data_IF_122962209148
#
_entry.id   IF_122962209148
#
_cell.length_a   1.000
_cell.length_b   1.000
_cell.length_c   1.000
_cell.angle_alpha   90.00
_cell.angle_beta   90.00
_cell.angle_gamma   90.00
#
_symmetry.space_group_name_H-M   'P 1'
#
loop_
_entity.id
_entity.type
_entity.pdbx_description
1 polymer ?
#
# COMPACT_ATOMS: atom_id res chain seq x y z
N UNK A 1 8.47 -20.43 -8.13
CA UNK A 1 8.43 -19.86 -6.83
C UNK A 1 7.77 -18.13 -7.22
N UNK A 2 6.98 -18.32 -6.37
CA UNK A 2 6.37 -16.78 -6.02
C UNK A 2 6.91 -16.23 -4.69
N UNK A 3 7.09 -15.04 -4.90
CA UNK A 3 7.41 -14.05 -3.67
C UNK A 3 6.33 -13.54 -3.45
N UNK A 4 5.70 -14.14 -1.88
CA UNK A 4 4.94 -13.93 -0.89
C UNK A 4 4.94 -12.30 -0.30
N UNK A 5 3.91 -11.24 -0.58
CA UNK A 5 4.41 -10.25 0.13
C UNK A 5 3.02 -10.07 1.06
N UNK A 6 2.95 -10.23 2.65
CA UNK A 6 1.49 -10.30 3.18
C UNK A 6 1.28 -8.81 3.70
N UNK A 7 -0.12 -8.26 3.28
CA UNK A 7 -0.57 -7.26 3.83
C UNK A 7 -1.14 -7.46 5.17
N UNK A 8 -0.52 -6.47 5.88
CA UNK A 8 -0.66 -6.02 7.31
C UNK A 8 -1.69 -5.51 7.55
N UNK A 9 -2.52 -5.52 8.38
CA UNK A 9 -4.00 -4.90 8.86
C UNK A 9 -4.83 -5.47 9.00
N UNK A 10 -5.93 -5.37 9.62
CA UNK A 10 -6.81 -5.70 10.88
C UNK A 10 -8.08 -5.42 10.32
N UNK A 11 -8.68 -4.25 8.98
CA UNK A 11 -9.70 -4.12 8.87
C UNK A 11 -10.60 -4.88 7.66
N UNK A 12 -9.76 -6.03 7.19
CA UNK A 12 -10.25 -7.72 6.80
C UNK A 12 -11.31 -8.44 7.59
N UNK A 13 -10.89 -8.22 9.19
CA UNK A 13 -11.11 -8.77 10.12
C UNK A 13 -11.69 -8.54 11.76
N UNK A 14 -12.04 -6.93 11.92
CA UNK A 14 -12.80 -6.53 12.41
C UNK A 14 -14.42 -6.37 12.12
N UNK A 15 -15.09 -6.37 12.78
CA UNK A 15 -16.46 -6.02 12.81
C UNK A 15 -17.40 -4.76 12.15
N UNK A 16 -15.99 -3.61 12.56
CA UNK A 16 -16.50 -2.57 12.44
C UNK A 16 -15.73 -1.62 11.05
N UNK A 17 -14.71 -2.73 10.54
CA UNK A 17 -13.76 -2.33 9.33
C UNK A 17 -12.65 -1.25 9.25
N UNK A 18 -12.89 -0.97 10.72
CA UNK A 18 -11.66 -0.35 10.88
C UNK A 18 -9.85 -0.43 11.21
N UNK A 19 -8.80 -0.05 10.78
CA UNK A 19 -7.75 -0.91 10.65
C UNK A 19 -6.94 -0.67 11.93
N UNK A 20 -7.39 -1.07 13.30
CA UNK A 20 -6.79 -1.20 14.21
C UNK A 20 -7.85 -0.97 15.56
N UNK A 21 -7.79 -1.54 17.09
CA UNK A 21 -8.31 -0.80 18.09
C UNK A 21 -9.06 -0.08 17.86
N UNK A 22 -10.24 -0.02 18.21
CA UNK A 22 -11.50 0.91 18.63
C UNK A 22 -11.82 1.38 20.28
N UNK A 23 -11.55 2.60 20.51
CA UNK A 23 -12.22 2.88 21.99
C UNK A 23 -13.09 4.06 21.59
N UNK A 24 -14.70 3.74 21.65
CA UNK A 24 -15.29 4.87 21.40
C UNK A 24 -15.58 4.77 19.98
N UNK A 25 -15.41 6.16 19.40
CA UNK A 25 -15.86 6.23 17.95
C UNK A 25 -13.88 6.74 17.39
N UNK A 26 -12.85 6.55 17.88
CA UNK A 26 -11.29 6.34 17.59
C UNK A 26 -10.53 5.17 17.02
N UNK A 27 -9.32 5.27 16.51
CA UNK A 27 -8.70 4.12 16.54
C UNK A 27 -7.69 4.42 17.54
N UNK A 28 -7.18 3.32 18.94
CA UNK A 28 -6.34 3.80 19.51
C UNK A 28 -5.02 3.16 18.82
N UNK A 29 -4.33 4.02 18.54
CA UNK A 29 -2.71 3.66 17.83
C UNK A 29 -1.62 2.50 18.67
N UNK A 30 -1.68 3.57 20.02
CA UNK A 30 -0.51 2.29 20.62
C UNK A 30 -0.79 1.00 21.06
N UNK A 31 -1.93 0.75 21.60
CA UNK A 31 -2.60 -0.64 21.52
C UNK A 31 -2.78 -1.38 20.01
N UNK A 32 -2.76 -0.76 19.11
CA UNK A 32 -3.20 -1.45 17.65
C UNK A 32 -1.84 -1.86 17.11
N UNK A 33 -0.69 -0.91 17.35
CA UNK A 33 0.79 -1.23 16.65
C UNK A 33 1.23 -2.78 17.29
N UNK A 34 1.10 -3.13 18.67
CA UNK A 34 1.30 -4.58 18.93
C UNK A 34 0.38 -4.83 18.46
N UNK A 35 -1.02 -5.04 18.07
CA UNK A 35 -1.41 -6.20 17.24
C UNK A 35 -0.94 -6.29 15.50
N UNK A 36 -0.74 -5.43 15.33
CA UNK A 36 -0.14 -5.42 13.61
C UNK A 36 0.84 -6.07 13.54
N UNK A 37 1.95 -5.61 14.55
CA UNK A 37 3.06 -6.20 14.73
C UNK A 37 3.29 -8.14 14.70
N UNK A 38 2.14 -8.15 15.47
CA UNK A 38 1.80 -10.20 16.14
C UNK A 38 1.53 -10.55 14.56
N UNK A 39 0.53 -9.58 14.25
CA UNK A 39 -0.20 -10.17 12.76
C UNK A 39 1.16 -10.33 11.57
N UNK A 40 1.89 -9.22 11.10
CA UNK A 40 3.05 -9.58 10.85
C UNK A 40 4.08 -10.94 10.88
N UNK A 41 4.25 -10.80 12.37
CA UNK A 41 4.74 -12.25 12.49
C UNK A 41 3.95 -13.41 12.17
N UNK A 42 3.12 -13.59 12.43
CA UNK A 42 2.24 -14.77 12.16
C UNK A 42 1.63 -15.11 10.91
N UNK A 43 1.91 -14.08 9.75
CA UNK A 43 2.14 -14.00 8.17
C UNK A 43 3.51 -14.32 7.86
N UNK A 44 4.79 -14.52 8.55
CA UNK A 44 5.80 -14.95 8.37
C UNK A 44 6.55 -15.61 8.87
N UNK A 45 5.51 -16.66 9.88
CA UNK A 45 5.34 -17.70 10.80
C UNK A 45 5.09 -18.61 9.80
N UNK A 46 4.02 -17.82 8.68
CA UNK A 46 2.67 -19.23 7.84
C UNK A 46 3.67 -19.24 6.30
N UNK A 47 4.96 -18.13 6.63
CA UNK A 47 6.02 -18.51 5.11
C UNK A 47 6.03 -16.88 4.00
N UNK A 48 5.13 -15.80 4.67
CA UNK A 48 5.41 -14.86 3.92
C UNK A 48 6.75 -14.68 3.84
N UNK A 49 7.34 -14.33 2.74
CA UNK A 49 8.47 -13.32 2.31
C UNK A 49 8.99 -12.50 2.41
N UNK A 50 8.09 -11.51 2.85
CA UNK A 50 7.89 -9.95 2.89
C UNK A 50 6.35 -9.51 3.81
N UNK A 51 6.42 -8.49 4.78
CA UNK A 51 5.54 -8.30 5.27
C UNK A 51 5.61 -6.54 4.72
N UNK A 52 3.78 -6.20 4.82
CA UNK A 52 3.35 -4.68 3.98
C UNK A 52 2.57 -4.43 4.51
N UNK A 53 2.84 -3.84 5.86
CA UNK A 53 1.74 -2.86 6.92
C UNK A 53 1.18 -1.35 6.42
N UNK A 54 -0.16 -1.49 6.25
CA UNK A 54 -1.22 -0.94 5.64
C UNK A 54 -1.92 -0.53 6.13
N UNK A 55 -2.00 -0.39 7.64
CA UNK A 55 -2.62 0.29 8.71
C UNK A 55 -3.04 1.50 9.00
N UNK A 56 -1.54 2.20 8.32
CA UNK A 56 -1.32 3.64 8.95
C UNK A 56 -1.27 4.35 10.66
N UNK A 57 -0.88 3.15 11.45
CA UNK A 57 -0.81 3.70 12.39
C UNK A 57 0.94 3.77 13.22
N UNK A 58 1.02 5.35 13.72
CA UNK A 58 2.43 5.85 14.10
C UNK A 58 3.21 4.72 14.64
N UNK A 59 4.44 4.79 14.39
CA UNK A 59 5.35 3.55 14.92
C UNK A 59 4.88 2.33 14.69
N UNK A 60 4.28 1.67 13.63
CA UNK A 60 3.73 0.55 13.48
C UNK A 60 5.23 -0.21 12.95
N UNK A 61 6.06 0.05 12.26
CA UNK A 61 7.28 -0.53 11.36
C UNK A 61 8.32 -0.93 12.44
N UNK A 62 8.06 -0.03 13.37
CA UNK A 62 9.68 -0.10 14.57
C UNK A 62 8.85 -1.52 15.43
N UNK A 63 7.67 -1.22 15.77
CA UNK A 63 7.04 -2.34 16.32
C UNK A 63 7.39 -3.94 15.54
N UNK A 64 6.93 -4.18 14.23
CA UNK A 64 6.89 -5.14 13.76
C UNK A 64 8.55 -5.24 13.24
N UNK A 65 9.30 -4.77 13.31
CA UNK A 65 11.26 -4.60 13.16
C UNK A 65 11.40 -5.65 14.06
N UNK A 66 11.20 -5.29 15.65
CA UNK A 66 11.41 -5.53 16.99
C UNK A 66 11.12 -6.61 17.31
N UNK A 67 9.67 -7.02 16.78
CA UNK A 67 9.34 -7.94 17.11
C UNK A 67 9.46 -9.62 16.13
N UNK A 68 9.56 -9.32 14.72
CA UNK A 68 10.50 -10.14 13.98
C UNK A 68 12.07 -10.15 14.48
N UNK A 69 12.59 -9.39 14.92
CA UNK A 69 14.19 -9.41 15.27
C UNK A 69 14.55 -10.39 16.68
N UNK A 70 13.73 -10.47 17.33
CA UNK A 70 13.19 -10.74 18.70
C UNK A 70 13.40 -12.18 18.57
N UNK A 71 12.41 -12.78 17.13
CA UNK A 71 11.86 -13.89 17.25
C UNK A 71 12.96 -14.65 16.19
N UNK A 72 14.25 -14.27 15.59
CA UNK A 72 15.13 -14.57 14.59
C UNK A 72 14.75 -14.19 13.09
N UNK A 73 13.51 -13.97 12.81
CA UNK A 73 13.24 -13.17 11.50
C UNK A 73 13.61 -11.70 10.96
N UNK A 74 15.42 -11.58 11.27
CA UNK A 74 15.79 -10.65 11.06
C UNK A 74 16.12 -10.10 9.57
N UNK A 75 15.84 -10.76 8.73
CA UNK A 75 16.35 -10.73 7.53
C UNK A 75 14.50 -10.44 6.34
N UNK A 76 13.45 -10.59 7.11
CA UNK A 76 12.34 -10.07 6.57
C UNK A 76 12.49 -9.06 6.34
N UNK A 77 12.11 -8.51 5.26
CA UNK A 77 11.66 -7.08 4.70
C UNK A 77 11.20 -6.19 4.71
N UNK A 78 10.34 -5.37 5.17
CA UNK A 78 9.37 -4.38 5.36
C UNK A 78 9.03 -3.65 4.36
N UNK A 79 7.70 -3.59 3.81
CA UNK A 79 7.50 -2.59 2.54
C UNK A 79 5.92 -2.05 3.69
N UNK A 80 6.81 -0.52 3.94
CA UNK A 80 5.20 0.10 4.45
C UNK A 80 5.34 1.01 3.53
N UNK A 81 3.45 0.93 3.98
CA UNK A 81 2.83 1.73 3.53
C UNK A 81 2.38 3.65 3.65
N UNK A 82 3.96 3.66 3.69
CA UNK A 82 4.21 5.52 4.23
C UNK A 82 3.41 6.20 3.80
N UNK A 83 2.83 6.07 2.55
CA UNK A 83 2.10 7.72 1.72
C UNK A 83 1.25 7.27 1.31
N UNK A 84 0.10 6.54 2.45
CA UNK A 84 -1.23 6.20 2.45
C UNK A 84 -2.34 7.04 2.65
N UNK A 85 -3.12 7.76 1.24
CA UNK A 85 -4.23 8.41 1.46
C UNK A 85 -5.30 8.29 1.70
N UNK A 86 -6.54 8.60 2.34
CA UNK A 86 -7.51 8.57 2.01
C UNK A 86 -8.46 9.20 0.62
N UNK A 87 -8.41 7.52 -0.19
CA UNK A 87 -8.79 7.99 -1.36
C UNK A 87 -9.88 7.51 -0.95
N UNK A 88 -10.97 7.78 -2.51
CA UNK A 88 -12.40 7.62 -2.70
C UNK A 88 -12.09 5.94 -4.11
N UNK A 89 -10.77 6.13 -4.15
CA UNK A 89 -10.29 4.91 -5.37
C UNK A 89 -10.34 3.54 -4.60
N UNK A 90 -10.31 3.40 -3.47
CA UNK A 90 -10.73 2.26 -2.38
C UNK A 90 -11.82 1.95 -2.59
N UNK A 91 -12.86 2.51 -3.16
CA UNK A 91 -14.14 1.75 -3.19
C UNK A 91 -14.81 0.50 -3.96
N UNK A 92 -14.35 0.03 -4.86
CA UNK A 92 -14.12 -1.37 -5.12
C UNK A 92 -13.38 -2.34 -4.28
N UNK A 93 -12.14 -2.09 -3.76
CA UNK A 93 -11.91 -3.17 -3.09
C UNK A 93 -12.50 -3.14 -1.11
N UNK A 94 -12.99 -2.06 -0.93
CA UNK A 94 -14.37 -2.40 0.72
C UNK A 94 -14.94 -2.92 -0.34
N UNK A 95 -15.21 -2.99 -0.80
CA UNK A 95 -17.01 -3.59 -1.30
C UNK A 95 -16.60 -5.24 -1.40
N UNK A 96 -15.28 -5.70 -2.29
CA UNK A 96 -14.75 -7.08 -2.31
C UNK A 96 -14.62 -8.09 -1.01
N UNK A 97 -13.54 -6.90 -0.22
CA UNK A 97 -12.99 -6.81 1.13
C UNK A 97 -14.14 -7.32 2.60
N UNK A 98 -15.35 -6.53 2.03
CA UNK A 98 -16.21 -5.90 2.96
C UNK A 98 -15.28 -5.43 4.34
N UNK A 99 -15.14 -4.24 3.84
CA UNK A 99 -13.97 -3.52 4.79
C UNK A 99 -14.50 -2.46 4.89
N UNK A 100 -15.55 -1.83 4.34
CA UNK A 100 -15.99 -0.35 4.59
C UNK A 100 -16.30 0.04 6.14
N UNK A 101 -15.93 0.66 6.69
CA UNK A 101 -15.98 1.51 7.95
C UNK A 101 -18.03 1.33 8.48
N UNK A 102 -17.73 0.61 9.31
CA UNK A 102 -18.89 0.54 9.74
C UNK A 102 -19.53 2.21 10.44
N UNK A 103 -18.71 2.76 10.71
CA UNK A 103 -19.03 4.38 11.02
C UNK A 103 -17.92 5.42 10.70
N UNK A 104 -18.22 6.47 10.89
CA UNK A 104 -16.87 7.60 10.52
C UNK A 104 -16.42 6.95 9.19
N UNK A 105 -15.12 7.41 9.24
CA UNK A 105 -13.99 7.15 7.65
C UNK A 105 -13.25 6.95 8.50
N UNK A 106 -11.76 7.24 7.57
CA UNK A 106 -10.73 6.58 7.88
C UNK A 106 -9.64 7.68 8.07
N UNK A 107 -9.81 8.91 7.95
CA UNK A 107 -8.99 10.34 7.19
C UNK A 107 -8.58 10.89 8.79
N UNK A 108 -9.27 10.26 9.85
CA UNK A 108 -8.03 10.21 10.99
C UNK A 108 -6.63 9.23 11.14
N UNK A 109 -6.44 8.51 10.33
CA UNK A 109 -4.81 7.73 10.61
C UNK A 109 -4.37 7.68 8.55
N UNK A 110 -5.51 8.00 8.04
CA UNK A 110 -4.98 7.83 6.25
C UNK A 110 -4.51 9.36 6.10
N UNK A 111 -3.64 9.75 5.28
CA UNK A 111 -3.36 11.05 4.89
C UNK A 111 -4.57 11.89 4.13
N UNK A 112 -3.89 13.19 4.58
CA UNK A 112 -5.58 14.42 3.85
C UNK A 112 -4.99 14.40 2.36
N UNK A 113 -5.74 14.40 1.27
CA UNK A 113 -5.37 14.33 -0.49
C UNK A 113 -5.17 15.66 -0.63
N UNK A 114 -4.94 16.61 -0.05
CA UNK A 114 -4.88 18.25 -0.08
C UNK A 114 -2.81 18.17 0.26
N UNK A 115 -2.18 16.88 1.05
CA UNK A 115 -0.95 17.28 1.62
C UNK A 115 -0.31 16.73 1.41
N UNK A 116 0.83 17.01 1.07
CA UNK A 116 1.82 16.64 0.19
C UNK A 116 3.25 16.25 1.12
N UNK A 117 3.23 17.50 1.94
CA UNK A 117 4.30 17.55 2.93
C UNK A 117 4.30 16.43 3.79
N UNK A 118 3.08 15.95 4.78
CA UNK A 118 2.63 15.20 5.30
C UNK A 118 3.58 13.54 4.79
N UNK A 119 3.27 13.29 3.47
CA UNK A 119 3.71 11.98 3.15
C UNK A 119 5.36 11.86 3.04
N UNK A 120 6.61 13.23 2.98
CA UNK A 120 7.63 12.75 3.11
C UNK A 120 8.28 12.81 4.81
N UNK A 121 7.32 13.56 5.38
CA UNK A 121 7.36 13.08 7.19
C UNK A 121 7.37 11.75 7.23
N UNK A 122 6.21 11.19 7.00
CA UNK A 122 6.03 9.20 7.17
C UNK A 122 7.02 8.82 6.46
N UNK A 123 7.70 9.03 5.37
CA UNK A 123 8.18 8.44 4.43
C UNK A 123 9.57 8.50 5.65
N UNK A 124 10.27 9.32 5.67
CA UNK A 124 11.04 9.54 6.63
C UNK A 124 11.05 8.59 7.85
N UNK A 125 10.07 8.97 8.77
CA UNK A 125 9.79 8.04 10.02
C UNK A 125 9.97 6.60 9.64
N UNK A 126 8.92 5.82 8.85
CA UNK A 126 8.98 4.68 8.20
C UNK A 126 10.73 4.31 7.80
N UNK A 127 11.21 5.14 7.42
CA UNK A 127 13.04 4.43 7.23
C UNK A 127 13.29 4.11 8.22
N UNK A 128 13.55 5.43 9.14
CA UNK A 128 14.07 5.38 10.48
C UNK A 128 13.29 4.29 11.38
N UNK A 129 12.79 3.55 11.11
CA UNK A 129 11.59 2.89 12.06
C UNK A 129 12.58 1.21 11.40
N UNK A 130 12.92 1.59 10.33
CA UNK A 130 13.17 0.25 9.41
C UNK A 130 12.71 -0.32 8.49
N UNK A 131 11.73 0.59 7.40
CA UNK A 131 11.72 0.40 6.29
C UNK A 131 12.26 0.03 5.11
N UNK A 132 12.30 -0.91 4.55
CA UNK A 132 13.09 -1.77 3.63
C UNK A 132 12.97 -1.07 2.11
N UNK A 133 11.26 -0.53 2.13
CA UNK A 133 10.52 -0.33 0.52
C UNK A 133 9.64 0.53 1.57
N UNK A 134 9.32 1.72 0.39
CA UNK A 134 8.20 2.94 0.87
C UNK A 134 7.32 3.10 0.05
N UNK A 135 6.52 2.95 0.46
CA UNK A 135 5.37 2.70 -0.65
C UNK A 135 3.99 4.15 -1.09
N UNK A 136 3.84 4.73 -1.97
CA UNK A 136 2.84 5.63 -2.07
C UNK A 136 1.64 5.15 -2.82
N UNK A 137 0.39 5.42 -2.13
CA UNK A 137 -1.20 5.08 -2.51
C UNK A 137 -2.04 5.61 -2.18
N UNK A 138 -3.00 5.90 -3.35
CA UNK A 138 -2.88 5.12 -4.73
C UNK A 138 -1.92 5.72 -5.78
N UNK A 139 -1.64 5.64 -6.53
CA UNK A 139 -0.58 5.47 -8.11
C UNK A 139 -0.68 7.01 -8.68
N UNK A 140 -1.62 6.72 -9.33
CA UNK A 140 -1.91 7.21 -10.55
C UNK A 140 -2.36 8.96 -10.38
N UNK A 141 -3.21 8.95 -9.25
CA UNK A 141 -3.23 10.48 -8.80
C UNK A 141 -2.15 11.48 -7.95
N UNK A 142 -1.43 10.56 -7.91
CA UNK A 142 -0.45 11.18 -6.76
C UNK A 142 0.77 10.63 -6.91
N UNK A 143 1.42 10.97 -8.66
CA UNK A 143 2.52 10.39 -9.14
C UNK A 143 3.34 11.60 -8.90
N UNK A 144 3.32 12.57 -8.61
CA UNK A 144 3.76 13.66 -7.61
C UNK A 144 4.55 13.68 -6.54
N UNK A 145 3.93 13.22 -5.62
CA UNK A 145 4.11 12.47 -4.32
C UNK A 145 4.96 11.30 -4.61
N UNK A 146 5.08 10.05 -5.53
CA UNK A 146 5.83 9.34 -6.11
C UNK A 146 7.31 10.14 -6.44
N UNK A 147 7.11 11.10 -7.35
CA UNK A 147 8.51 11.66 -7.49
C UNK A 147 8.92 12.60 -6.10
N UNK A 148 8.25 13.06 -5.20
CA UNK A 148 8.90 14.05 -4.57
C UNK A 148 9.00 12.58 -3.33
N UNK A 149 8.60 11.49 -2.93
CA UNK A 149 8.85 10.33 -2.20
C UNK A 149 10.82 9.94 -2.79
N UNK A 150 10.33 9.87 -4.06
CA UNK A 150 12.03 8.89 -4.61
C UNK A 150 13.14 10.13 -4.87
N UNK A 151 12.77 11.49 -5.14
CA UNK A 151 13.77 12.69 -5.12
C UNK A 151 14.19 12.79 -3.29
N UNK A 152 13.57 12.28 -2.40
CA UNK A 152 14.11 12.46 -0.60
C UNK A 152 14.61 10.85 -0.29
N UNK A 153 14.71 9.94 -1.18
CA UNK A 153 14.91 8.45 -0.35
C UNK A 153 16.10 7.85 -1.29
N UNK A 154 17.16 6.89 -0.62
CA UNK A 154 17.61 6.20 -1.75
C UNK A 154 17.37 4.89 -1.73
N UNK A 155 16.52 4.12 -0.71
CA UNK A 155 15.91 2.95 -0.60
C UNK A 155 14.47 2.58 -1.95
N UNK A 156 14.42 1.47 -1.84
CA UNK A 156 13.55 1.05 -3.13
C UNK A 156 11.86 2.31 -2.81
N UNK A 157 11.28 2.27 -3.80
CA UNK A 157 9.91 3.35 -3.97
C UNK A 157 9.06 2.39 -4.75
N UNK A 158 7.49 2.22 -3.73
CA UNK A 158 6.64 1.38 -4.61
C UNK A 158 6.05 1.89 -5.16
N UNK A 159 4.65 2.00 -5.63
CA UNK A 159 3.68 3.01 -6.25
C UNK A 159 2.41 1.51 -6.08
N UNK A 160 1.38 2.17 -6.06
CA UNK A 160 0.21 1.00 -5.88
C UNK A 160 -0.97 1.79 -6.47
N UNK A 161 -1.19 0.75 -8.14
CA UNK A 161 -2.27 1.36 -8.47
C UNK A 161 -3.68 0.24 -8.07
N UNK A 162 -4.60 1.11 -7.48
CA UNK A 162 -5.53 1.18 -6.57
C UNK A 162 -6.47 0.40 -7.24
N UNK A 163 -7.97 -0.16 -6.72
CA UNK A 163 -9.15 -1.16 -7.29
C UNK A 163 -9.84 -0.29 -8.25
N UNK A 164 -9.71 1.31 -7.12
CA UNK A 164 -10.55 2.25 -8.66
C UNK A 164 -10.08 2.71 -9.52
N UNK A 165 -8.46 2.61 -9.72
CA UNK A 165 -8.24 3.05 -11.23
C UNK A 165 -8.52 1.79 -11.78
N UNK A 166 -7.89 0.43 -11.28
CA UNK A 166 -8.60 -0.35 -12.24
C UNK A 166 -9.82 -0.84 -12.81
N UNK A 167 -10.88 -0.25 -11.85
CA UNK A 167 -12.56 -0.66 -12.43
C UNK A 167 -12.30 0.69 -13.62
N UNK A 168 -12.01 1.88 -13.26
CA UNK A 168 -11.97 3.04 -14.61
C UNK A 168 -11.12 2.59 -15.22
N UNK A 169 -10.58 1.59 -15.76
CA UNK A 169 -9.95 1.62 -16.86
C UNK A 169 -10.81 0.48 -17.64
N UNK A 170 -11.34 -0.32 -16.30
CA UNK A 170 -12.03 -1.63 -17.20
C UNK A 170 -13.36 -1.19 -17.83
N UNK A 171 -13.63 -0.09 -17.10
CA UNK A 171 -15.45 0.65 -16.97
C UNK A 171 -15.38 1.23 -18.75
N UNK A 172 -14.36 2.23 -18.69
CA UNK A 172 -14.15 2.95 -20.00
C UNK A 172 -14.08 1.87 -20.99
N UNK A 173 -12.57 1.40 -21.15
CA UNK A 173 -12.28 0.21 -22.39
C UNK A 173 -14.00 -0.49 -22.71
N UNK A 174 -14.86 -1.42 -21.52
CA UNK A 174 -15.60 -1.79 -21.88
C UNK A 174 -17.05 -0.84 -22.57
N UNK A 175 -17.10 0.45 -22.79
CA UNK A 175 -17.49 1.56 -22.81
C UNK A 175 -16.76 1.19 -24.76
N UNK A 176 -15.86 1.20 -24.87
CA UNK A 176 -15.35 1.09 -26.44
C UNK A 176 -14.65 2.64 -26.25
N UNK A 177 -14.48 3.55 -24.85
CA UNK A 177 -13.87 5.00 -24.98
C UNK A 177 -12.47 4.90 -24.34
N UNK A 178 -11.55 4.03 -24.40
CA UNK A 178 -10.11 4.26 -24.65
C UNK A 178 -9.81 2.33 -24.53
N UNK A 179 -8.80 2.18 -24.97
CA UNK A 179 -8.04 0.65 -25.48
C UNK A 179 -7.49 0.29 -23.93
N UNK A 180 -8.18 -0.54 -23.50
CA UNK A 180 -7.50 -1.18 -22.29
C UNK A 180 -5.86 -1.33 -21.95
N UNK A 181 -5.25 -2.29 -23.26
CA UNK A 181 -3.90 -2.71 -23.32
C UNK A 181 -2.97 -1.46 -23.07
N UNK A 182 -3.23 -0.35 -23.99
CA UNK A 182 -2.91 0.31 -24.17
C UNK A 182 -2.50 1.41 -22.74
N UNK A 183 -3.45 1.84 -22.40
CA UNK A 183 -3.97 2.82 -20.97
C UNK A 183 -3.35 1.75 -20.16
N UNK A 184 -3.36 0.59 -20.06
CA UNK A 184 -2.79 -0.30 -18.90
C UNK A 184 -1.50 -0.19 -18.91
N UNK A 185 -0.68 0.04 -20.41
CA UNK A 185 0.87 -0.09 -20.36
C UNK A 185 1.05 1.43 -20.20
N UNK A 186 0.70 2.43 -20.25
CA UNK A 186 1.15 3.92 -20.07
C UNK A 186 0.94 4.15 -18.23
N UNK A 187 -0.19 3.28 -17.62
CA UNK A 187 -0.16 3.64 -16.25
C UNK A 187 1.18 3.02 -15.74
N UNK A 188 1.42 1.74 -16.09
CA UNK A 188 2.97 1.55 -15.71
C UNK A 188 3.50 2.42 -15.75
N UNK A 189 4.11 2.69 -17.28
CA UNK A 189 5.35 3.26 -17.60
C UNK A 189 5.04 4.92 -16.63
N UNK A 190 3.88 5.68 -16.67
CA UNK A 190 4.14 6.65 -16.12
C UNK A 190 4.40 6.31 -14.51
N UNK A 191 4.13 5.35 -13.66
CA UNK A 191 5.03 5.11 -12.33
C UNK A 191 6.39 5.23 -11.88
N UNK A 192 6.53 3.95 -13.05
CA UNK A 192 8.28 4.41 -13.09
C UNK A 192 8.98 5.44 -13.85
N UNK A 193 8.24 6.15 -14.49
CA UNK A 193 8.82 7.68 -14.86
C UNK A 193 8.92 8.46 -14.32
N UNK A 194 7.56 8.28 -13.31
CA UNK A 194 7.53 9.00 -11.72
C UNK A 194 8.72 8.85 -10.60
N UNK A 195 9.22 7.88 -10.86
CA UNK A 195 10.42 7.52 -9.80
C UNK A 195 9.97 6.12 -9.05
N UNK A 196 8.76 5.21 -9.70
CA UNK A 196 8.44 4.02 -9.21
C UNK A 196 9.67 2.88 -9.30
N UNK A 197 10.16 2.14 -8.67
CA UNK A 197 11.17 1.16 -8.64
C UNK A 197 10.06 -0.57 -8.48
N UNK A 198 9.37 -0.10 -7.69
CA UNK A 198 7.97 -1.39 -8.18
C UNK A 198 6.57 -0.68 -8.07
N UNK A 199 5.82 -1.67 -8.93
CA UNK A 199 4.43 -0.85 -9.09
C UNK A 199 3.73 -2.35 -8.82
N UNK A 200 2.62 -1.84 -8.19
CA UNK A 200 1.86 -3.39 -7.81
C UNK A 200 0.38 -2.49 -8.21
N UNK A 201 -0.24 -3.78 -9.09
CA UNK A 201 -1.16 -3.97 -9.83
C UNK A 201 -2.00 -5.18 -10.25
N UNK A 202 -3.65 -4.83 -10.36
CA UNK A 202 -4.46 -5.79 -10.67
C UNK A 202 -4.27 -6.38 -12.22
N UNK A 203 -3.46 -5.38 -12.90
CA UNK A 203 -3.19 -5.62 -14.14
C UNK A 203 -1.76 -6.27 -14.25
N UNK A 204 -1.48 -6.92 -13.13
CA UNK A 204 0.24 -7.82 -13.04
C UNK A 204 0.47 -8.91 -14.24
N UNK A 205 -0.64 -9.54 -14.63
CA UNK A 205 -0.82 -10.72 -15.64
C UNK A 205 -0.76 -10.38 -16.67
N UNK A 206 -1.80 -9.10 -17.13
CA UNK A 206 -1.51 -8.75 -18.57
C UNK A 206 -0.80 -7.85 -18.75
N UNK A 207 0.08 -7.17 -18.39
CA UNK A 207 1.16 -6.66 -18.04
C UNK A 207 2.90 -7.09 -18.49
N UNK A 208 2.51 -8.09 -17.65
CA UNK A 208 3.56 -9.51 -17.98
C UNK A 208 3.33 -9.87 -19.56
N UNK A 209 2.68 -9.86 -19.69
CA UNK A 209 2.02 -10.68 -21.33
C UNK A 209 2.80 -9.61 -22.21
N UNK A 210 2.18 -8.26 -21.68
CA UNK A 210 2.80 -6.72 -22.79
C UNK A 210 4.45 -7.11 -23.18
N UNK A 211 4.95 -7.12 -21.73
CA UNK A 211 6.42 -7.44 -21.33
C UNK A 211 6.95 -7.87 -22.48
N UNK A 212 6.43 -9.54 -22.16
CA UNK A 212 6.78 -10.59 -22.96
C UNK A 212 7.05 -10.38 -24.31
N UNK A 213 5.88 -9.63 -24.59
CA UNK A 213 5.07 -9.33 -26.28
C UNK A 213 6.27 -7.56 -26.99
N UNK A 214 7.07 -7.19 -25.85
CA UNK A 214 7.55 -6.19 -26.13
C UNK A 214 7.05 -4.69 -26.05
N UNK A 215 5.47 -4.92 -26.02
CA UNK A 215 5.03 -3.88 -25.86
C UNK A 215 4.97 -2.58 -25.42
N UNK A 216 5.72 -3.04 -23.89
CA UNK A 216 6.79 -2.10 -23.31
C UNK A 216 7.53 -2.74 -22.41
N UNK A 217 8.62 -1.94 -22.10
CA UNK A 217 9.91 -2.20 -21.53
C UNK A 217 11.26 -2.12 -22.34
#
# INVERSE_FOLDING_TARGET
>A
QIYVIGDVCMCEYTSHGHCGIVHGNDVENDETVKYIARIALSQVRAGADMVAPSDMMDGRVAYIRELLDKNGYKNIPIMAYSAKYASAFYGPFRAAADSAPAFGDRKSYQMDVHNVREALKEVEEDIFEGADIVMVKPAMSFLDVVTKVRENTDIPVAAYSVSGEYAMVKAAAKCGFIDEEKIMCEMAVSAFRAGADIYITYFAKELAKCIDRRIIG
#
